data_IF_511740134139
#
_entry.id   IF_511740134139
#
_cell.length_a   1.000
_cell.length_b   1.000
_cell.length_c   1.000
_cell.angle_alpha   90.00
_cell.angle_beta   90.00
_cell.angle_gamma   90.00
#
_symmetry.space_group_name_H-M   'P 1'
#
loop_
_entity.id
_entity.type
_entity.pdbx_description
1 polymer ?
#
# COMPACT_ATOMS: atom_id res chain seq x y z
N UNK A 1 14.40 -4.91 9.01
CA UNK A 1 16.14 -4.15 9.19
C UNK A 1 16.80 -5.30 9.34
N UNK A 2 17.07 -6.77 9.87
CA UNK A 2 18.15 -7.50 10.25
C UNK A 2 18.27 -8.24 8.56
N UNK A 3 17.05 -8.74 8.36
CA UNK A 3 17.93 -9.63 6.68
C UNK A 3 17.93 -8.70 6.01
N UNK A 4 18.16 -7.53 5.57
CA UNK A 4 18.61 -6.41 4.67
C UNK A 4 20.40 -6.24 5.85
N UNK A 5 20.40 -6.54 6.41
CA UNK A 5 21.69 -6.36 6.86
C UNK A 5 22.94 -8.08 6.68
N UNK A 6 21.64 -9.10 6.90
CA UNK A 6 22.58 -10.34 7.15
C UNK A 6 22.40 -10.50 5.24
N UNK A 7 21.93 -9.93 4.68
CA UNK A 7 21.72 -10.26 3.28
C UNK A 7 23.28 -9.07 2.58
N UNK A 8 23.43 -7.77 3.17
CA UNK A 8 24.42 -7.25 2.80
C UNK A 8 25.85 -7.84 3.63
N UNK A 9 26.22 -8.56 4.55
CA UNK A 9 26.93 -9.67 5.07
C UNK A 9 27.53 -10.71 3.70
N UNK A 10 26.24 -11.45 3.57
CA UNK A 10 26.29 -12.23 2.87
C UNK A 10 27.13 -12.08 1.68
N UNK A 11 27.08 -10.73 0.91
CA UNK A 11 26.88 -10.19 -0.29
C UNK A 11 28.64 -9.71 -0.38
N UNK A 12 28.85 -8.96 1.08
CA UNK A 12 30.40 -8.92 0.77
C UNK A 12 31.46 -10.21 1.15
N UNK A 13 30.17 -11.22 1.61
CA UNK A 13 31.31 -12.66 1.43
C UNK A 13 31.32 -13.01 -0.02
N UNK A 14 30.95 -12.74 -1.01
CA UNK A 14 30.73 -12.91 -2.77
C UNK A 14 30.60 -12.25 -3.86
N UNK A 15 31.83 -11.52 -3.71
CA UNK A 15 31.76 -10.46 -4.09
C UNK A 15 31.42 -10.75 -5.88
N UNK A 16 30.99 -11.40 -6.21
CA UNK A 16 30.28 -11.76 -7.79
C UNK A 16 29.38 -11.69 -7.76
N UNK A 17 28.68 -11.96 -6.60
CA UNK A 17 27.23 -11.09 -7.00
C UNK A 17 26.53 -9.94 -6.07
N UNK A 18 27.48 -9.13 -6.21
CA UNK A 18 27.13 -7.56 -5.65
C UNK A 18 26.13 -7.41 -6.45
N UNK A 19 24.99 -7.10 -6.55
CA UNK A 19 24.08 -5.92 -7.24
C UNK A 19 24.31 -4.62 -6.97
N UNK A 20 24.28 -3.61 -7.35
CA UNK A 20 24.20 -2.08 -7.53
C UNK A 20 22.67 -1.75 -6.15
N UNK A 21 21.91 -2.91 -5.93
CA UNK A 21 20.10 -2.45 -5.88
C UNK A 21 20.52 -2.49 -4.14
N UNK A 22 21.67 -2.71 -3.03
CA UNK A 22 21.68 -3.35 -1.32
C UNK A 22 21.92 -1.51 -0.73
N UNK A 23 20.91 -0.88 -0.48
CA UNK A 23 20.70 -0.02 0.49
C UNK A 23 22.09 0.30 1.74
N UNK A 24 22.67 -1.26 2.02
CA UNK A 24 23.61 -0.68 2.97
C UNK A 24 24.84 -1.27 2.61
N UNK A 25 25.52 -1.38 1.31
CA UNK A 25 26.81 -1.45 0.38
C UNK A 25 27.60 -0.29 0.20
N UNK A 26 28.32 0.65 0.73
CA UNK A 26 29.02 1.54 -0.18
C UNK A 26 30.16 0.96 -0.88
N UNK A 27 29.89 1.46 -2.36
CA UNK A 27 31.16 0.94 -2.96
C UNK A 27 32.34 2.54 -2.82
N UNK A 28 33.54 2.19 -2.34
CA UNK A 28 34.46 3.38 -2.27
C UNK A 28 35.55 2.76 -3.50
N UNK A 29 35.66 3.28 -4.53
CA UNK A 29 36.11 2.90 -5.72
C UNK A 29 35.94 1.45 -6.29
N UNK A 30 36.76 1.38 -7.38
CA UNK A 30 37.02 0.12 -8.02
C UNK A 30 36.62 -1.39 -7.92
N UNK A 31 37.47 -1.21 -6.62
CA UNK A 31 36.85 -2.74 -5.71
C UNK A 31 36.70 -3.00 -4.40
N UNK A 32 36.40 -1.94 -3.99
CA UNK A 32 36.30 -2.31 -2.23
C UNK A 32 34.95 -1.89 -2.28
N UNK A 33 34.43 -2.78 -1.10
CA UNK A 33 32.49 -2.51 -1.26
C UNK A 33 32.33 -2.33 0.67
N UNK A 34 32.14 -1.67 1.13
CA UNK A 34 31.99 -1.46 2.80
C UNK A 34 30.75 -1.90 3.69
N UNK A 35 30.50 -1.95 4.25
CA UNK A 35 28.91 -1.99 4.54
C UNK A 35 29.22 -0.67 5.58
N UNK A 36 27.92 0.34 4.67
CA UNK A 36 27.35 1.37 5.61
C UNK A 36 26.81 1.56 6.79
N UNK A 37 28.40 1.61 7.78
CA UNK A 37 27.39 1.91 9.02
C UNK A 37 27.12 3.05 9.44
N UNK A 38 27.16 4.35 9.03
CA UNK A 38 26.52 5.54 9.05
C UNK A 38 24.95 5.08 8.97
N UNK A 39 24.73 4.73 7.50
CA UNK A 39 23.08 4.68 7.07
C UNK A 39 22.79 3.44 8.16
N UNK A 40 23.60 2.70 8.48
CA UNK A 40 22.75 2.05 9.49
C UNK A 40 22.00 2.30 10.96
N UNK A 41 23.17 3.68 11.01
CA UNK A 41 22.97 3.58 12.77
C UNK A 41 21.86 4.75 12.94
N UNK A 42 22.01 5.97 11.56
CA UNK A 42 20.64 6.78 11.00
C UNK A 42 18.94 5.92 10.76
N UNK A 43 19.19 4.64 10.27
CA UNK A 43 18.52 4.18 9.76
C UNK A 43 17.64 3.25 11.33
N UNK A 44 18.80 3.37 12.16
CA UNK A 44 18.32 2.24 13.13
C UNK A 44 17.72 3.41 14.24
N UNK A 45 18.08 4.84 14.37
CA UNK A 45 17.48 5.61 15.06
C UNK A 45 16.31 6.08 14.73
N UNK A 46 15.89 6.05 13.50
CA UNK A 46 14.57 6.07 12.69
C UNK A 46 13.49 4.67 12.90
N UNK A 47 14.14 3.59 13.31
CA UNK A 47 12.92 2.68 13.49
C UNK A 47 11.89 2.89 14.52
N UNK A 48 11.01 2.84 14.10
CA UNK A 48 9.63 3.06 15.11
C UNK A 48 9.32 4.56 14.93
N UNK A 49 9.93 5.36 14.03
CA UNK A 49 9.08 6.76 13.47
C UNK A 49 8.47 6.35 12.48
N UNK A 50 6.93 7.10 12.68
CA UNK A 50 6.47 7.27 11.41
C UNK A 50 5.71 8.79 11.31
N UNK A 51 5.99 9.60 10.32
CA UNK A 51 5.52 11.17 10.31
C UNK A 51 4.48 11.13 9.53
N UNK A 52 3.58 11.52 9.87
CA UNK A 52 2.29 11.46 8.91
C UNK A 52 2.12 13.48 8.55
N UNK A 53 1.98 13.71 7.05
CA UNK A 53 1.97 14.95 6.64
C UNK A 53 0.48 15.08 5.97
N UNK A 54 -0.11 16.53 6.48
CA UNK A 54 -0.87 16.51 5.74
C UNK A 54 -1.49 17.80 5.06
N UNK A 55 -2.23 17.77 4.24
CA UNK A 55 -2.49 19.80 3.70
C UNK A 55 -3.67 20.27 4.23
N UNK A 56 -3.97 20.14 5.56
CA UNK A 56 -5.32 20.55 6.30
C UNK A 56 -4.76 22.21 6.33
N UNK A 57 -5.55 23.00 6.53
CA UNK A 57 -5.47 24.45 6.58
C UNK A 57 -5.93 24.84 8.10
N UNK A 58 -6.61 23.84 8.86
CA UNK A 58 -6.80 23.80 10.50
C UNK A 58 -5.90 23.20 11.39
N UNK A 59 -4.35 22.66 10.75
CA UNK A 59 -3.74 22.04 11.90
C UNK A 59 -3.86 22.09 13.47
N UNK A 60 -3.73 23.53 13.93
CA UNK A 60 -3.89 24.05 15.17
C UNK A 60 -4.81 23.10 15.99
N UNK A 61 -6.39 23.18 15.25
CA UNK A 61 -7.29 22.56 15.69
C UNK A 61 -7.92 21.16 15.33
N UNK A 62 -6.83 20.53 14.68
CA UNK A 62 -6.94 19.37 15.15
C UNK A 62 -6.11 18.14 15.79
N UNK A 63 -6.77 17.10 16.47
CA UNK A 63 -5.82 16.03 17.15
C UNK A 63 -5.36 15.05 16.06
N UNK A 64 -3.61 15.17 16.90
CA UNK A 64 -3.08 14.33 15.59
C UNK A 64 -3.59 12.72 15.66
N UNK A 65 -4.32 12.35 16.65
CA UNK A 65 -4.92 11.11 16.12
C UNK A 65 -6.30 10.62 15.30
N UNK A 66 -6.69 11.79 15.23
CA UNK A 66 -7.77 12.25 13.90
C UNK A 66 -7.30 12.30 13.35
N UNK A 67 -5.76 13.04 12.46
CA UNK A 67 -4.97 12.52 11.51
C UNK A 67 -4.36 11.43 10.90
N UNK A 68 -4.03 10.50 12.13
CA UNK A 68 -3.71 9.23 11.91
C UNK A 68 -5.14 8.22 11.58
N UNK A 69 -6.61 8.53 12.12
CA UNK A 69 -7.66 7.55 11.94
C UNK A 69 -7.63 7.92 10.67
N UNK A 70 -7.86 8.84 10.35
CA UNK A 70 -8.34 9.52 8.41
C UNK A 70 -7.36 8.48 7.81
N UNK A 71 -6.02 8.85 7.85
CA UNK A 71 -5.00 8.17 7.07
C UNK A 71 -5.01 6.82 7.00
N UNK A 72 -5.88 6.03 8.43
CA UNK A 72 -5.74 4.63 8.03
C UNK A 72 -7.39 4.17 7.35
N UNK A 73 -8.19 5.24 7.05
CA UNK A 73 -9.41 5.10 6.65
C UNK A 73 -8.87 4.81 4.33
N UNK A 74 -7.86 5.38 4.11
CA UNK A 74 -7.57 5.77 2.93
C UNK A 74 -7.59 3.94 2.76
N UNK A 75 -7.20 2.55 3.40
CA UNK A 75 -7.34 1.60 2.95
C UNK A 75 -8.53 1.46 2.65
N UNK A 76 -9.42 1.76 2.67
CA UNK A 76 -10.93 1.40 2.96
C UNK A 76 -11.46 1.61 1.06
N UNK A 77 -10.52 3.17 1.24
CA UNK A 77 -11.08 3.20 -0.49
C UNK A 77 -10.21 2.51 -1.46
N UNK A 78 -9.06 2.13 -1.17
CA UNK A 78 -8.44 1.29 -1.91
C UNK A 78 -8.93 -0.42 -2.04
N UNK A 79 -9.72 -0.34 -1.27
CA UNK A 79 -10.10 -1.92 -1.05
C UNK A 79 -11.51 -1.25 -1.74
N UNK A 80 -12.40 -0.38 -2.05
CA UNK A 80 -13.16 -0.42 -3.13
C UNK A 80 -12.57 -0.35 -4.13
N UNK A 81 -11.74 0.55 -4.74
CA UNK A 81 -11.15 0.49 -5.97
C UNK A 81 -10.59 -1.05 -6.41
N UNK A 82 -10.27 -1.74 -5.61
CA UNK A 82 -9.67 -3.08 -6.12
C UNK A 82 -11.09 -3.88 -6.24
N UNK A 83 -12.17 -3.84 -5.77
CA UNK A 83 -13.38 -4.40 -5.38
C UNK A 83 -14.15 -4.20 -7.07
N UNK A 84 -13.93 -2.82 -7.24
CA UNK A 84 -14.89 -2.36 -8.86
C UNK A 84 -13.57 -2.68 -9.87
N UNK A 85 -12.76 -2.68 -9.37
CA UNK A 85 -11.85 -3.26 -10.42
C UNK A 85 -11.87 -4.82 -10.70
N UNK A 86 -11.60 -5.93 -9.78
CA UNK A 86 -11.38 -7.28 -9.78
C UNK A 86 -12.60 -7.93 -9.86
N UNK A 87 -13.84 -7.66 -8.95
CA UNK A 87 -14.98 -8.64 -8.66
C UNK A 87 -16.27 -8.04 -9.81
N UNK A 88 -16.36 -6.49 -9.56
CA UNK A 88 -17.05 -6.03 -10.59
C UNK A 88 -16.78 -5.67 -12.55
N UNK A 89 -15.44 -6.03 -12.27
CA UNK A 89 -14.88 -5.63 -13.33
C UNK A 89 -15.44 -4.82 -14.42
N UNK A 90 -15.26 -3.51 -13.56
CA UNK A 90 -15.91 -1.86 -14.11
C UNK A 90 -14.77 -1.96 -15.39
N UNK A 91 -13.96 -2.42 -15.26
CA UNK A 91 -12.53 -2.45 -16.53
C UNK A 91 -12.65 -4.07 -17.35
N UNK A 92 -12.30 -4.25 -18.13
CA UNK A 92 -12.41 -3.66 -19.01
C UNK A 92 -13.89 -3.01 -19.37
N UNK A 93 -14.23 -2.09 -20.68
CA UNK A 93 -15.58 -1.38 -21.17
C UNK A 93 -15.40 -1.76 -22.62
N UNK A 94 -16.15 -2.56 -23.10
CA UNK A 94 -16.55 -2.62 -24.43
C UNK A 94 -17.42 -2.16 -25.11
N UNK A 95 -18.37 -0.83 -24.32
CA UNK A 95 -19.10 -0.43 -24.66
C UNK A 95 -18.78 0.83 -25.61
N UNK A 96 -18.83 1.30 -26.64
CA UNK A 96 -18.70 2.32 -27.62
C UNK A 96 -19.97 3.85 -27.72
N UNK A 97 -20.93 3.06 -27.10
CA UNK A 97 -21.98 4.74 -27.09
C UNK A 97 -21.67 4.95 -25.34
N UNK A 98 -21.70 6.23 -25.15
CA UNK A 98 -21.40 7.13 -24.28
C UNK A 98 -22.50 7.21 -22.94
N UNK A 99 -24.10 6.42 -23.49
CA UNK A 99 -25.38 6.29 -22.75
C UNK A 99 -24.85 4.50 -22.22
N UNK A 100 -24.32 3.71 -22.44
CA UNK A 100 -24.44 2.40 -22.44
C UNK A 100 -22.71 2.55 -21.78
N UNK A 101 -21.77 3.16 -21.65
CA UNK A 101 -20.50 3.43 -20.93
C UNK A 101 -21.05 3.53 -19.49
N UNK A 102 -22.11 4.68 -19.42
CA UNK A 102 -22.35 5.44 -17.92
C UNK A 102 -23.54 4.25 -17.89
N UNK A 103 -24.24 3.68 -18.02
CA UNK A 103 -24.90 2.56 -17.66
C UNK A 103 -24.46 1.26 -16.98
N UNK A 104 -23.10 1.09 -17.95
CA UNK A 104 -22.25 -0.29 -17.42
C UNK A 104 -21.66 0.49 -16.17
N UNK A 105 -20.78 1.83 -15.78
CA UNK A 105 -20.23 2.49 -14.64
C UNK A 105 -21.35 2.45 -13.69
N UNK A 106 -22.56 2.45 -13.63
CA UNK A 106 -23.45 2.51 -13.04
C UNK A 106 -23.84 1.66 -12.33
N UNK A 107 -24.01 0.97 -13.08
CA UNK A 107 -24.47 -0.91 -12.68
C UNK A 107 -23.47 -1.49 -11.48
N UNK A 108 -22.27 -1.28 -12.03
CA UNK A 108 -20.87 -1.65 -11.02
C UNK A 108 -20.68 -0.56 -9.99
N UNK A 109 -21.36 0.37 -9.78
CA UNK A 109 -21.45 1.49 -8.74
C UNK A 109 -22.54 1.10 -7.63
N UNK A 110 -23.34 0.89 -8.36
CA UNK A 110 -24.36 0.07 -7.38
C UNK A 110 -24.36 -0.95 -6.77
N UNK A 111 -23.85 -2.06 -7.46
CA UNK A 111 -23.45 -3.37 -7.02
C UNK A 111 -22.27 -3.21 -5.87
N UNK A 112 -21.25 -2.20 -6.49
CA UNK A 112 -20.57 -1.91 -5.14
C UNK A 112 -20.81 -1.34 -3.96
N UNK A 113 -21.65 -0.23 -3.77
CA UNK A 113 -22.43 0.28 -2.48
C UNK A 113 -22.99 -1.09 -1.76
N UNK A 114 -24.03 -2.07 -2.71
CA UNK A 114 -24.84 -3.29 -2.35
C UNK A 114 -23.50 -3.77 -1.60
N UNK A 115 -23.23 -3.90 -1.97
CA UNK A 115 -21.58 -4.91 -1.26
C UNK A 115 -21.22 -4.34 -0.05
N UNK A 116 -20.66 -3.33 -0.13
CA UNK A 116 -20.43 -2.33 0.95
C UNK A 116 -21.30 -1.89 1.98
N UNK A 117 -22.70 -1.96 1.99
CA UNK A 117 -23.57 -1.87 2.54
C UNK A 117 -23.60 -3.40 3.24
N UNK A 118 -23.57 -4.51 2.74
CA UNK A 118 -23.65 -5.73 3.48
C UNK A 118 -22.95 -5.79 4.32
N UNK A 119 -21.14 -5.81 3.83
CA UNK A 119 -20.50 -5.93 4.79
C UNK A 119 -20.37 -4.71 6.28
N UNK A 120 -20.75 -3.54 6.05
CA UNK A 120 -21.35 -3.04 7.33
C UNK A 120 -22.25 -3.34 8.44
N UNK A 121 -23.04 -3.76 7.41
CA UNK A 121 -24.54 -4.52 8.21
C UNK A 121 -23.73 -5.30 8.89
N UNK A 122 -23.19 -6.54 8.52
CA UNK A 122 -22.75 -7.64 9.00
C UNK A 122 -21.64 -7.95 9.87
N UNK A 123 -21.25 -6.90 8.97
CA UNK A 123 -19.96 -6.94 9.92
C UNK A 123 -18.38 -8.20 9.46
N UNK A 124 -18.78 -8.53 8.08
CA UNK A 124 -18.23 -9.57 7.90
C UNK A 124 -17.09 -9.47 6.46
N UNK A 125 -16.25 -9.45 6.05
CA UNK A 125 -16.08 -9.76 4.52
C UNK A 125 -16.98 -9.92 3.41
N UNK A 126 -17.34 -9.88 2.39
CA UNK A 126 -18.34 -9.78 1.70
C UNK A 126 -18.21 -11.10 0.63
N UNK A 127 -16.83 -11.65 1.05
CA UNK A 127 -16.15 -13.19 0.38
C UNK A 127 -17.20 -14.03 1.43
N UNK A 128 -17.00 -13.95 2.94
CA UNK A 128 -17.45 -14.43 4.01
C UNK A 128 -19.01 -14.71 3.62
N UNK A 129 -19.67 -13.84 3.56
CA UNK A 129 -20.96 -13.29 3.53
C UNK A 129 -21.62 -14.67 2.11
N UNK A 130 -20.79 -14.29 1.15
CA UNK A 130 -21.40 -14.91 -0.36
C UNK A 130 -20.67 -16.27 0.02
N UNK A 131 -19.85 -17.04 0.85
CA UNK A 131 -19.83 -18.46 1.30
C UNK A 131 -20.97 -19.12 2.49
N UNK A 132 -21.30 -18.19 3.12
CA UNK A 132 -22.51 -18.69 4.23
C UNK A 132 -23.92 -18.54 2.99
N UNK A 133 -23.82 -17.61 1.92
CA UNK A 133 -25.07 -17.85 1.34
C UNK A 133 -25.07 -18.89 0.40
N UNK A 134 -23.80 -19.48 0.30
CA UNK A 134 -23.75 -20.78 -0.94
C UNK A 134 -23.85 -22.11 -0.06
#
# INVERSE_FOLDING_TARGET
MEKQIKKAKILLQNPSKISKRNKFLKTTGKSKTEINKELIEKTKMLLGIKGYYTNLDNIDNIDSKTVIKLYHNLWNVEKAFRMAKSDLKTRPIYHRKEKTIKAHILICFMALSVGEYIEIKSKLSLQRVLKIMK
#
